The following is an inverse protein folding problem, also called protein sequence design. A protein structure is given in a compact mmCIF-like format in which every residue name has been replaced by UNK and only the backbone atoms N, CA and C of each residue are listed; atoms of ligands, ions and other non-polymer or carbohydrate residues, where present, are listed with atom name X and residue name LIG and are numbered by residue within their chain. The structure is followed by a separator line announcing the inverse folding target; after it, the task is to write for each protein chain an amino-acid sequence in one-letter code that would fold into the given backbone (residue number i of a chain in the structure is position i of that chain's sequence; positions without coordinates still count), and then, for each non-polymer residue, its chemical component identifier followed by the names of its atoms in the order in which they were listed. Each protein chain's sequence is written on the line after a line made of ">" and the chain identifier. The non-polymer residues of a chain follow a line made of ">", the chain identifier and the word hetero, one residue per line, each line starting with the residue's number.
data_IF_249060346831
#
_entry.id   IF_249060346831
#
_cell.length_a   1.000
_cell.length_b   1.000
_cell.length_c   1.000
_cell.angle_alpha   90.00
_cell.angle_beta   90.00
_cell.angle_gamma   90.00
#
_symmetry.space_group_name_H-M   'P 1'
#
loop_
_entity.id
_entity.type
_entity.pdbx_description
1 polymer ?
2 non-polymer ?
3 non-polymer ?
4 water ?
#
# COMPACT_ATOMS: atom_id res chain seq x y z
N UNK A 8 5.81 -38.57 8.33
CA UNK A 8 5.10 -37.55 7.56
C UNK A 8 5.74 -36.17 7.73
N UNK A 9 6.31 -35.63 6.65
CA UNK A 9 7.06 -34.38 6.72
C UNK A 9 6.13 -33.19 6.87
N UNK A 10 6.71 -32.03 7.18
CA UNK A 10 5.93 -30.79 7.30
C UNK A 10 5.22 -30.46 5.99
N UNK A 11 5.92 -30.65 4.87
CA UNK A 11 5.32 -30.43 3.55
C UNK A 11 4.17 -31.40 3.32
N UNK A 12 4.36 -32.66 3.72
CA UNK A 12 3.35 -33.69 3.53
C UNK A 12 2.09 -33.42 4.34
N UNK A 13 2.25 -32.91 5.55
CA UNK A 13 1.11 -32.51 6.37
C UNK A 13 0.30 -31.43 5.65
N UNK A 14 0.99 -30.43 5.09
CA UNK A 14 0.34 -29.36 4.34
C UNK A 14 -0.40 -29.93 3.13
N UNK A 15 0.27 -30.76 2.35
CA UNK A 15 -0.32 -31.36 1.14
C UNK A 15 -1.51 -32.26 1.49
N UNK A 16 -1.34 -33.10 2.50
CA UNK A 16 -2.39 -34.02 2.95
C UNK A 16 -3.61 -33.27 3.47
N UNK A 17 -3.37 -32.21 4.23
CA UNK A 17 -4.46 -31.40 4.79
C UNK A 17 -5.10 -30.46 3.77
N UNK A 18 -4.39 -30.21 2.67
CA UNK A 18 -4.89 -29.33 1.60
C UNK A 18 -4.96 -27.85 1.98
N UNK A 19 -4.29 -27.49 3.08
CA UNK A 19 -4.29 -26.11 3.57
C UNK A 19 -2.88 -25.72 4.04
N UNK A 20 -2.45 -24.51 3.68
CA UNK A 20 -1.24 -23.92 4.23
C UNK A 20 -1.66 -22.84 5.22
N UNK A 21 -1.42 -23.10 6.51
CA UNK A 21 -1.75 -22.16 7.56
C UNK A 21 -0.57 -21.20 7.81
N UNK A 22 -0.82 -19.91 7.61
CA UNK A 22 0.20 -18.87 7.72
C UNK A 22 -0.21 -17.90 8.82
N UNK A 23 0.68 -17.64 9.77
CA UNK A 23 0.42 -16.65 10.82
C UNK A 23 1.11 -15.33 10.48
N UNK A 24 0.41 -14.23 10.75
CA UNK A 24 0.89 -12.90 10.39
C UNK A 24 0.42 -11.87 11.40
N UNK A 25 0.76 -10.60 11.15
CA UNK A 25 0.29 -9.49 11.97
C UNK A 25 -0.98 -8.89 11.36
N UNK A 26 -1.81 -8.26 12.19
CA UNK A 26 -2.95 -7.51 11.68
C UNK A 26 -2.52 -6.08 11.33
N UNK A 27 -2.28 -5.85 10.03
CA UNK A 27 -1.93 -4.51 9.53
C UNK A 27 -1.92 -4.49 8.01
N UNK A 28 -2.21 -3.32 7.40
CA UNK A 28 -2.15 -3.17 5.95
C UNK A 28 -0.87 -3.69 5.30
N UNK A 29 0.26 -3.56 5.99
CA UNK A 29 1.53 -4.04 5.45
C UNK A 29 1.55 -5.55 5.25
N UNK A 30 0.89 -6.28 6.14
CA UNK A 30 0.99 -7.74 6.16
C UNK A 30 -0.31 -8.41 5.74
N UNK A 31 -1.39 -8.12 6.47
CA UNK A 31 -2.71 -8.70 6.20
C UNK A 31 -3.81 -7.76 6.72
N UNK A 32 -4.73 -7.41 5.82
CA UNK A 32 -5.78 -6.44 6.10
C UNK A 32 -7.10 -6.84 5.42
N UNK A 33 -8.17 -6.84 6.22
CA UNK A 33 -9.51 -7.18 5.74
C UNK A 33 -10.34 -5.93 5.48
N UNK A 34 -10.89 -5.85 4.27
CA UNK A 34 -11.74 -4.74 3.86
C UNK A 34 -12.93 -5.32 3.12
N UNK A 35 -14.08 -4.65 3.17
CA UNK A 35 -15.31 -5.14 2.51
C UNK A 35 -15.08 -5.69 1.09
N UNK A 36 -14.21 -5.04 0.32
CA UNK A 36 -13.89 -5.50 -1.03
C UNK A 36 -13.00 -6.75 -1.08
N UNK A 37 -12.23 -7.01 -0.01
CA UNK A 37 -11.40 -8.22 0.04
C UNK A 37 -10.21 -8.18 0.99
N UNK A 38 -9.24 -9.04 0.73
CA UNK A 38 -8.05 -9.16 1.56
C UNK A 38 -6.82 -8.69 0.81
N UNK A 39 -5.99 -7.87 1.47
CA UNK A 39 -4.76 -7.35 0.88
C UNK A 39 -3.59 -7.49 1.85
N UNK A 40 -2.39 -7.16 1.36
CA UNK A 40 -1.18 -7.14 2.16
C UNK A 40 -0.01 -7.78 1.43
N UNK A 41 1.16 -7.20 1.59
CA UNK A 41 2.39 -7.72 0.98
C UNK A 41 2.57 -9.21 1.29
N UNK A 42 2.51 -9.55 2.59
CA UNK A 42 2.69 -10.92 3.03
C UNK A 42 1.51 -11.79 2.59
N UNK A 43 0.30 -11.25 2.68
CA UNK A 43 -0.90 -11.97 2.28
C UNK A 43 -0.78 -12.45 0.83
N UNK A 44 -0.44 -11.54 -0.08
CA UNK A 44 -0.31 -11.87 -1.50
C UNK A 44 0.89 -12.78 -1.80
N UNK A 45 1.96 -12.61 -1.05
CA UNK A 45 3.14 -13.47 -1.24
C UNK A 45 2.83 -14.89 -0.79
N UNK A 46 2.20 -15.02 0.38
CA UNK A 46 1.77 -16.32 0.90
C UNK A 46 0.70 -16.98 0.03
N UNK A 47 -0.23 -16.16 -0.47
CA UNK A 47 -1.29 -16.64 -1.35
C UNK A 47 -0.68 -17.29 -2.59
N UNK A 48 0.29 -16.62 -3.20
CA UNK A 48 1.00 -17.15 -4.36
C UNK A 48 1.75 -18.45 -4.02
N UNK A 49 2.33 -18.52 -2.82
CA UNK A 49 3.00 -19.74 -2.37
C UNK A 49 2.02 -20.90 -2.19
N UNK A 50 0.84 -20.62 -1.62
CA UNK A 50 -0.20 -21.64 -1.47
C UNK A 50 -0.61 -22.19 -2.84
N UNK A 51 -0.78 -21.30 -3.80
CA UNK A 51 -1.08 -21.70 -5.18
C UNK A 51 0.04 -22.55 -5.79
N UNK A 52 1.30 -22.17 -5.55
CA UNK A 52 2.44 -22.98 -5.99
C UNK A 52 2.34 -24.41 -5.46
N UNK A 53 1.93 -24.55 -4.20
CA UNK A 53 1.81 -25.86 -3.54
C UNK A 53 0.50 -26.57 -3.86
N UNK A 54 -0.45 -25.89 -4.51
CA UNK A 54 -1.74 -26.48 -4.86
C UNK A 54 -2.66 -26.66 -3.67
N UNK A 55 -2.57 -25.73 -2.71
CA UNK A 55 -3.34 -25.81 -1.47
C UNK A 55 -3.94 -24.43 -1.18
N UNK A 56 -4.98 -24.41 -0.36
CA UNK A 56 -5.62 -23.14 -0.02
C UNK A 56 -4.89 -22.48 1.15
N UNK A 57 -4.98 -21.16 1.19
CA UNK A 57 -4.33 -20.36 2.22
C UNK A 57 -5.32 -20.18 3.36
N UNK A 58 -4.81 -20.27 4.58
CA UNK A 58 -5.60 -20.00 5.78
C UNK A 58 -4.79 -19.04 6.67
N UNK A 59 -5.27 -17.81 6.76
CA UNK A 59 -4.57 -16.77 7.50
C UNK A 59 -4.98 -16.80 8.97
N UNK A 60 -3.97 -16.81 9.85
CA UNK A 60 -4.15 -16.66 11.29
C UNK A 60 -3.36 -15.43 11.71
N UNK A 61 -3.87 -14.70 12.70
CA UNK A 61 -3.20 -13.48 13.16
C UNK A 61 -2.75 -13.61 14.61
N UNK A 62 -1.68 -12.88 14.94
CA UNK A 62 -1.14 -12.82 16.30
C UNK A 62 -1.32 -11.42 16.88
N UNK A 63 -1.54 -11.34 18.18
CA UNK A 63 -1.73 -10.06 18.85
C UNK A 63 -0.42 -9.28 19.00
N UNK A 64 0.70 -10.01 18.99
CA UNK A 64 2.02 -9.42 19.07
C UNK A 64 3.08 -10.45 18.65
N UNK A 65 4.35 -10.04 18.65
CA UNK A 65 5.42 -10.89 18.13
C UNK A 65 5.70 -12.08 19.05
N UNK A 66 5.68 -11.88 20.35
CA UNK A 66 5.84 -12.99 21.30
C UNK A 66 4.77 -14.04 21.05
N UNK A 67 3.53 -13.60 20.88
CA UNK A 67 2.40 -14.50 20.57
C UNK A 67 2.60 -15.20 19.22
N UNK A 68 3.05 -14.45 18.22
CA UNK A 68 3.31 -15.02 16.90
C UNK A 68 4.31 -16.17 16.97
N UNK A 69 5.44 -15.94 17.62
CA UNK A 69 6.47 -16.99 17.76
C UNK A 69 6.01 -18.13 18.67
N UNK A 70 5.19 -17.81 19.67
CA UNK A 70 4.62 -18.83 20.56
C UNK A 70 3.68 -19.75 19.77
N UNK A 71 2.83 -19.19 18.92
CA UNK A 71 1.93 -20.01 18.09
C UNK A 71 2.70 -20.89 17.12
N UNK A 72 3.72 -20.32 16.49
CA UNK A 72 4.54 -21.05 15.50
C UNK A 72 5.20 -22.29 16.10
N UNK A 73 5.60 -22.22 17.36
CA UNK A 73 6.30 -23.34 18.00
C UNK A 73 5.39 -24.26 18.83
N UNK A 74 4.09 -23.99 18.84
CA UNK A 74 3.16 -24.87 19.58
C UNK A 74 2.78 -26.08 18.73
N UNK A 75 2.42 -27.16 19.41
CA UNK A 75 1.95 -28.37 18.74
C UNK A 75 0.63 -28.07 18.02
N UNK A 76 0.55 -28.44 16.75
CA UNK A 76 -0.62 -28.10 15.92
C UNK A 76 -0.65 -26.65 15.46
N UNK A 77 0.49 -25.97 15.54
CA UNK A 77 0.58 -24.58 15.11
C UNK A 77 0.60 -24.41 13.60
N UNK A 78 0.72 -23.17 13.13
CA UNK A 78 0.73 -22.94 11.69
C UNK A 78 2.00 -23.42 11.01
N UNK A 79 2.00 -23.47 9.69
CA UNK A 79 3.15 -23.96 8.92
C UNK A 79 4.30 -22.94 8.94
N UNK A 80 3.98 -21.66 8.82
CA UNK A 80 5.00 -20.62 8.80
C UNK A 80 4.43 -19.27 9.20
N UNK A 81 5.34 -18.34 9.52
CA UNK A 81 4.98 -16.97 9.84
C UNK A 81 5.50 -16.04 8.75
N UNK A 82 4.60 -15.22 8.21
CA UNK A 82 4.93 -14.26 7.17
C UNK A 82 4.42 -12.91 7.65
N UNK A 83 5.32 -12.12 8.22
CA UNK A 83 4.93 -10.92 8.96
C UNK A 83 6.01 -9.85 9.00
N UNK A 84 6.79 -9.73 7.93
CA UNK A 84 7.86 -8.72 7.88
C UNK A 84 8.88 -8.93 8.98
N UNK A 85 9.27 -10.18 9.21
CA UNK A 85 10.12 -10.54 10.35
C UNK A 85 11.61 -10.35 10.06
N UNK A 86 12.33 -9.80 11.03
CA UNK A 86 13.78 -9.67 10.97
C UNK A 86 14.38 -10.86 11.73
N UNK A 87 15.19 -11.70 11.06
CA UNK A 87 15.81 -12.80 11.81
C UNK A 87 16.62 -12.32 13.01
N UNK A 88 16.64 -13.12 14.07
CA UNK A 88 17.30 -12.75 15.31
C UNK A 88 18.79 -12.51 15.16
N UNK A 89 19.32 -11.60 15.97
CA UNK A 89 20.77 -11.35 16.03
C UNK A 89 21.52 -12.67 16.19
N UNK A 90 21.01 -13.55 17.05
CA UNK A 90 21.61 -14.86 17.30
C UNK A 90 20.57 -15.98 17.16
N UNK A 91 21.03 -17.17 16.76
CA UNK A 91 20.15 -18.31 16.50
C UNK A 91 19.46 -18.82 17.76
N UNK A 92 18.20 -19.21 17.61
CA UNK A 92 17.41 -19.85 18.65
C UNK A 92 16.82 -21.12 18.05
N UNK A 93 16.91 -22.24 18.78
CA UNK A 93 16.44 -23.53 18.27
C UNK A 93 14.95 -23.56 17.92
N UNK A 94 14.17 -22.66 18.52
CA UNK A 94 12.72 -22.62 18.32
C UNK A 94 12.29 -22.15 16.92
N UNK A 95 13.15 -21.40 16.22
CA UNK A 95 12.76 -20.81 14.94
C UNK A 95 13.88 -20.87 13.89
N UNK A 96 13.48 -21.12 12.65
CA UNK A 96 14.40 -21.09 11.51
C UNK A 96 13.83 -20.14 10.49
N UNK A 97 14.69 -19.37 9.84
CA UNK A 97 14.25 -18.36 8.88
C UNK A 97 14.60 -18.74 7.44
N UNK A 98 13.70 -18.39 6.53
CA UNK A 98 13.92 -18.55 5.09
C UNK A 98 15.00 -17.60 4.61
N UNK A 99 15.32 -17.69 3.32
CA UNK A 99 16.13 -16.67 2.66
C UNK A 99 15.37 -15.34 2.70
N UNK A 100 16.12 -14.24 2.59
CA UNK A 100 15.53 -12.92 2.74
C UNK A 100 14.87 -12.49 1.44
N UNK A 101 13.83 -11.66 1.54
CA UNK A 101 13.06 -11.27 0.36
C UNK A 101 12.79 -9.76 0.24
N UNK A 102 13.37 -8.98 1.15
CA UNK A 102 13.23 -7.52 1.11
C UNK A 102 14.25 -6.92 2.08
N UNK A 103 15.07 -6.02 1.56
CA UNK A 103 16.03 -5.30 2.38
C UNK A 103 15.38 -4.04 2.97
N UNK A 104 15.41 -3.93 4.30
CA UNK A 104 14.86 -2.79 5.00
C UNK A 104 15.88 -2.19 5.94
N UNK A 105 15.72 -0.91 6.25
CA UNK A 105 16.61 -0.21 7.15
C UNK A 105 15.84 0.27 8.37
N UNK A 106 16.27 -0.14 9.58
CA UNK A 106 15.62 0.39 10.77
C UNK A 106 15.83 1.89 10.89
N UNK A 107 14.78 2.64 11.19
CA UNK A 107 14.88 4.09 11.31
C UNK A 107 14.30 4.58 12.62
N UNK A 108 15.02 5.50 13.26
CA UNK A 108 14.49 6.25 14.41
C UNK A 108 13.57 7.33 13.86
N UNK A 109 12.36 7.40 14.41
CA UNK A 109 11.34 8.33 13.93
C UNK A 109 11.13 9.41 15.00
N UNK A 110 11.09 10.67 14.56
CA UNK A 110 10.86 11.80 15.48
C UNK A 110 9.72 12.70 14.98
N UNK A 111 9.36 13.70 15.79
CA UNK A 111 8.24 14.57 15.49
C UNK A 111 8.73 15.94 15.00
N UNK A 112 8.36 16.29 13.76
CA UNK A 112 8.59 17.63 13.25
C UNK A 112 8.07 18.63 14.27
N UNK A 113 8.91 19.57 14.68
CA UNK A 113 8.58 20.49 15.77
C UNK A 113 9.54 20.37 16.95
N UNK A 114 10.03 19.15 17.18
CA UNK A 114 11.06 18.88 18.19
C UNK A 114 12.41 18.64 17.51
N UNK A 115 13.49 18.66 18.29
CA UNK A 115 14.83 18.54 17.73
C UNK A 115 15.13 17.11 17.26
N UNK A 116 15.81 17.01 16.12
CA UNK A 116 16.09 15.72 15.50
C UNK A 116 17.32 15.09 16.14
N UNK A 117 17.14 13.94 16.83
CA UNK A 117 18.34 13.24 17.28
C UNK A 117 19.12 12.75 16.07
N UNK A 118 20.45 12.83 16.14
CA UNK A 118 21.31 12.56 14.99
C UNK A 118 22.13 11.28 15.11
N UNK A 119 22.38 10.84 16.34
CA UNK A 119 23.21 9.67 16.61
C UNK A 119 22.56 8.83 17.71
N UNK A 120 22.96 7.55 17.83
CA UNK A 120 22.46 6.68 18.91
C UNK A 120 22.56 7.29 20.32
N UNK A 121 23.63 8.03 20.60
CA UNK A 121 23.82 8.65 21.92
C UNK A 121 22.72 9.65 22.26
N UNK A 122 22.11 10.27 21.25
CA UNK A 122 21.03 11.22 21.45
C UNK A 122 19.71 10.58 21.89
N UNK A 123 19.62 9.25 21.86
CA UNK A 123 18.40 8.52 22.27
C UNK A 123 18.21 8.50 23.79
N UNK A 124 19.30 8.71 24.52
CA UNK A 124 19.26 8.85 25.98
C UNK A 124 18.46 10.10 26.34
N UNK A 125 17.61 9.98 27.36
CA UNK A 125 16.78 11.09 27.83
C UNK A 125 15.55 11.37 26.97
N UNK A 126 15.06 10.34 26.28
CA UNK A 126 13.88 10.48 25.42
C UNK A 126 12.78 9.50 25.81
N UNK A 127 11.54 9.92 25.62
CA UNK A 127 10.39 9.03 25.73
C UNK A 127 10.33 8.16 24.46
N UNK A 128 10.70 6.89 24.60
CA UNK A 128 10.76 5.96 23.46
C UNK A 128 9.85 4.74 23.68
N UNK A 129 9.06 4.40 22.66
CA UNK A 129 8.29 3.16 22.66
C UNK A 129 8.53 2.37 21.37
N UNK A 130 8.68 1.05 21.54
CA UNK A 130 8.84 0.12 20.44
C UNK A 130 7.97 -1.12 20.68
N UNK A 131 7.85 -1.96 19.66
CA UNK A 131 7.08 -3.20 19.79
C UNK A 131 7.82 -4.17 20.72
N UNK A 132 7.08 -4.77 21.64
CA UNK A 132 7.64 -5.80 22.50
C UNK A 132 7.97 -7.06 21.68
N UNK A 133 9.14 -7.63 21.95
CA UNK A 133 9.59 -8.84 21.28
C UNK A 133 10.19 -8.61 19.91
N UNK A 134 10.38 -7.34 19.53
CA UNK A 134 10.89 -6.99 18.20
C UNK A 134 12.41 -6.93 18.13
N UNK A 135 12.93 -7.03 16.91
CA UNK A 135 14.35 -6.82 16.65
C UNK A 135 14.74 -5.41 17.03
N UNK A 136 13.78 -4.49 16.90
CA UNK A 136 13.95 -3.09 17.28
C UNK A 136 14.20 -2.90 18.76
N UNK A 137 13.42 -3.59 19.59
CA UNK A 137 13.66 -3.61 21.03
C UNK A 137 15.06 -4.16 21.34
N UNK A 138 15.47 -5.21 20.62
CA UNK A 138 16.79 -5.79 20.80
C UNK A 138 17.92 -4.84 20.41
N UNK A 139 17.71 -4.04 19.36
CA UNK A 139 18.69 -3.03 18.99
C UNK A 139 18.91 -2.05 20.14
N UNK A 140 17.82 -1.68 20.81
CA UNK A 140 17.87 -0.76 21.93
C UNK A 140 18.45 -1.41 23.19
N UNK A 141 18.21 -2.72 23.35
CA UNK A 141 18.82 -3.48 24.45
C UNK A 141 20.33 -3.51 24.27
N UNK A 142 20.79 -3.82 23.05
CA UNK A 142 22.21 -3.78 22.74
C UNK A 142 22.81 -2.39 22.96
N UNK A 143 22.09 -1.34 22.54
CA UNK A 143 22.57 0.03 22.72
C UNK A 143 22.69 0.40 24.21
N UNK A 144 21.74 -0.09 25.01
CA UNK A 144 21.70 0.22 26.45
C UNK A 144 22.93 -0.30 27.21
N UNK A 145 23.54 -1.37 26.70
CA UNK A 145 24.80 -1.85 27.27
C UNK A 145 25.91 -0.80 27.13
N UNK A 146 25.85 0.00 26.07
CA UNK A 146 26.83 1.04 25.81
C UNK A 146 26.46 2.37 26.49
N UNK A 147 25.16 2.64 26.58
CA UNK A 147 24.65 3.82 27.29
C UNK A 147 23.62 3.37 28.33
N UNK A 148 24.07 3.04 29.55
CA UNK A 148 23.17 2.47 30.57
C UNK A 148 21.99 3.35 31.02
N UNK A 149 22.06 4.66 30.77
CA UNK A 149 20.95 5.55 31.13
C UNK A 149 19.82 5.55 30.10
N UNK A 150 20.02 4.89 28.96
CA UNK A 150 18.96 4.76 27.95
C UNK A 150 17.71 4.11 28.55
N UNK A 151 16.56 4.73 28.30
CA UNK A 151 15.26 4.17 28.67
C UNK A 151 14.37 4.04 27.43
N UNK A 152 13.69 2.90 27.33
CA UNK A 152 12.70 2.67 26.28
C UNK A 152 11.62 1.72 26.79
N UNK A 153 10.38 1.95 26.38
CA UNK A 153 9.26 1.10 26.76
C UNK A 153 8.92 0.12 25.64
N UNK A 154 8.52 -1.09 26.02
CA UNK A 154 8.09 -2.12 25.09
C UNK A 154 6.61 -2.39 25.32
N UNK A 155 5.79 -2.26 24.28
CA UNK A 155 4.36 -2.52 24.40
C UNK A 155 3.95 -3.74 23.58
N UNK A 156 3.12 -4.59 24.18
CA UNK A 156 2.55 -5.75 23.48
C UNK A 156 1.15 -5.45 22.93
N UNK A 157 0.65 -4.25 23.19
CA UNK A 157 -0.72 -3.87 22.86
C UNK A 157 -0.81 -3.00 21.60
N UNK A 158 0.34 -2.62 21.04
CA UNK A 158 0.37 -1.69 19.90
C UNK A 158 0.95 -2.33 18.65
N UNK A 159 0.57 -1.75 17.51
CA UNK A 159 1.19 -2.05 16.22
C UNK A 159 1.99 -0.85 15.77
N UNK A 160 2.71 -1.00 14.66
CA UNK A 160 3.57 0.05 14.14
C UNK A 160 2.79 1.34 13.87
N UNK A 161 1.57 1.19 13.35
CA UNK A 161 0.72 2.34 13.05
C UNK A 161 0.44 3.17 14.32
N UNK A 162 0.25 2.48 15.44
CA UNK A 162 0.00 3.14 16.72
C UNK A 162 1.25 3.87 17.24
N UNK A 163 2.41 3.23 17.11
CA UNK A 163 3.66 3.85 17.54
C UNK A 163 3.91 5.15 16.79
N UNK A 164 3.68 5.13 15.47
CA UNK A 164 3.87 6.30 14.64
C UNK A 164 2.82 7.37 14.95
N UNK A 165 1.60 6.94 15.30
CA UNK A 165 0.56 7.88 15.72
C UNK A 165 0.99 8.59 17.01
N UNK A 166 1.55 7.84 17.95
CA UNK A 166 2.03 8.41 19.21
C UNK A 166 3.11 9.47 19.01
N UNK A 167 3.97 9.27 18.03
CA UNK A 167 4.99 10.25 17.69
C UNK A 167 4.33 11.45 17.04
N UNK A 168 3.40 11.19 16.11
CA UNK A 168 2.70 12.25 15.39
C UNK A 168 1.98 13.25 16.31
N UNK A 169 1.35 12.76 17.38
CA UNK A 169 0.57 13.62 18.27
C UNK A 169 1.31 14.01 19.55
N UNK A 170 2.50 13.46 19.77
CA UNK A 170 3.35 13.88 20.87
C UNK A 170 3.19 13.10 22.18
N UNK A 171 2.62 11.90 22.11
CA UNK A 171 2.51 11.00 23.27
C UNK A 171 3.86 10.41 23.66
N UNK A 172 4.71 10.20 22.67
CA UNK A 172 6.09 9.78 22.88
C UNK A 172 6.97 10.67 22.01
N UNK A 173 8.27 10.69 22.31
CA UNK A 173 9.21 11.48 21.53
C UNK A 173 9.65 10.73 20.28
N UNK A 174 9.97 9.45 20.45
CA UNK A 174 10.61 8.66 19.38
C UNK A 174 10.11 7.24 19.32
N UNK A 175 10.20 6.65 18.13
CA UNK A 175 10.05 5.21 17.98
C UNK A 175 11.10 4.70 17.01
N UNK A 176 11.06 3.40 16.73
CA UNK A 176 12.02 2.73 15.86
C UNK A 176 11.27 1.68 15.07
N UNK A 177 11.30 1.82 13.74
CA UNK A 177 10.55 0.95 12.84
C UNK A 177 11.32 0.72 11.53
N UNK A 178 10.95 -0.32 10.80
CA UNK A 178 11.57 -0.62 9.51
C UNK A 178 11.17 0.41 8.47
N UNK A 179 12.13 0.81 7.64
CA UNK A 179 11.93 1.86 6.63
C UNK A 179 10.71 1.67 5.74
N UNK A 180 10.42 0.42 5.38
CA UNK A 180 9.29 0.13 4.50
C UNK A 180 7.93 0.48 5.13
N UNK A 181 7.78 0.19 6.42
CA UNK A 181 6.51 0.46 7.10
C UNK A 181 6.40 1.94 7.46
N UNK A 182 7.54 2.62 7.61
CA UNK A 182 7.55 4.08 7.73
C UNK A 182 7.01 4.69 6.44
N UNK A 183 7.53 4.25 5.30
CA UNK A 183 7.06 4.73 3.98
C UNK A 183 5.57 4.48 3.79
N UNK A 184 5.12 3.30 4.20
CA UNK A 184 3.69 2.97 4.12
C UNK A 184 2.80 3.87 4.99
N UNK A 185 3.33 4.31 6.13
CA UNK A 185 2.55 5.06 7.11
C UNK A 185 2.72 6.57 7.07
N UNK A 186 3.71 7.05 6.32
CA UNK A 186 4.01 8.49 6.25
C UNK A 186 2.80 9.28 5.73
N UNK A 187 2.00 8.64 4.87
CA UNK A 187 0.78 9.26 4.31
C UNK A 187 -0.36 9.48 5.30
N UNK A 188 -0.25 8.96 6.53
CA UNK A 188 -1.27 9.19 7.56
C UNK A 188 -0.83 10.18 8.63
N UNK A 189 0.48 10.36 8.80
CA UNK A 189 1.04 11.10 9.93
C UNK A 189 1.88 12.28 9.46
N UNK A 190 1.30 13.49 9.48
CA UNK A 190 1.96 14.63 8.84
C UNK A 190 3.23 15.14 9.53
N UNK A 191 3.37 14.88 10.84
CA UNK A 191 4.52 15.38 11.61
C UNK A 191 5.64 14.37 11.82
N UNK A 192 5.39 13.12 11.43
CA UNK A 192 6.40 12.06 11.53
C UNK A 192 7.53 12.31 10.53
N UNK A 193 8.77 12.14 10.99
CA UNK A 193 9.96 12.33 10.16
C UNK A 193 11.01 11.30 10.54
N UNK A 194 11.85 10.94 9.58
CA UNK A 194 12.97 10.04 9.84
C UNK A 194 14.07 10.85 10.53
N UNK A 195 14.55 10.38 11.67
CA UNK A 195 15.64 11.04 12.37
C UNK A 195 16.98 10.59 11.78
N UNK A 196 17.22 9.28 11.82
CA UNK A 196 18.39 8.68 11.17
C UNK A 196 18.21 7.16 11.01
N UNK A 197 19.02 6.56 10.15
CA UNK A 197 19.05 5.12 9.96
C UNK A 197 19.84 4.49 11.11
N UNK A 198 19.19 3.64 11.89
CA UNK A 198 19.83 3.04 13.04
C UNK A 198 20.24 1.60 12.72
N UNK A 199 21.52 1.43 12.40
CA UNK A 199 22.06 0.12 11.98
C UNK A 199 21.97 -0.08 10.48
N UNK A 200 22.65 -1.12 10.00
CA UNK A 200 22.69 -1.41 8.56
C UNK A 200 21.38 -2.04 8.10
N UNK A 201 21.19 -2.10 6.78
CA UNK A 201 20.00 -2.69 6.19
C UNK A 201 19.99 -4.18 6.49
N UNK A 202 18.79 -4.71 6.72
CA UNK A 202 18.62 -6.11 7.11
C UNK A 202 17.59 -6.74 6.19
N UNK A 203 17.67 -8.05 6.02
CA UNK A 203 16.70 -8.78 5.22
C UNK A 203 15.51 -9.26 6.02
N UNK A 204 14.32 -9.14 5.46
CA UNK A 204 13.13 -9.73 6.06
C UNK A 204 13.01 -11.18 5.56
N UNK A 205 12.51 -12.06 6.44
CA UNK A 205 12.41 -13.48 6.13
C UNK A 205 11.19 -14.12 6.79
N UNK A 206 10.69 -15.20 6.20
CA UNK A 206 9.62 -15.98 6.80
C UNK A 206 10.22 -16.89 7.85
N UNK A 207 9.43 -17.19 8.88
CA UNK A 207 9.87 -18.04 9.99
C UNK A 207 9.16 -19.39 9.95
N UNK A 208 9.91 -20.47 10.15
CA UNK A 208 9.35 -21.82 10.25
C UNK A 208 9.65 -22.42 11.63
N UNK A 209 8.90 -23.46 12.02
CA UNK A 209 9.20 -24.12 13.30
C UNK A 209 10.62 -24.68 13.34
N UNK A 210 11.13 -24.98 14.54
CA UNK A 210 12.49 -25.50 14.69
C UNK A 210 12.61 -26.94 14.25
N UNK A 211 13.83 -27.48 14.34
CA UNK A 211 14.07 -28.89 14.02
C UNK A 211 14.75 -29.11 12.68
N UNK A 212 14.87 -30.38 12.30
CA UNK A 212 15.69 -30.80 11.15
C UNK A 212 14.92 -30.99 9.84
N UNK A 213 13.61 -30.72 9.85
CA UNK A 213 12.77 -30.97 8.68
C UNK A 213 12.82 -29.80 7.68
N UNK A 214 13.43 -30.04 6.51
CA UNK A 214 13.64 -29.00 5.50
C UNK A 214 12.67 -29.05 4.32
N UNK A 215 11.71 -29.97 4.35
CA UNK A 215 10.78 -30.18 3.24
C UNK A 215 10.05 -28.89 2.88
N UNK A 216 9.44 -28.24 3.87
CA UNK A 216 8.73 -26.98 3.60
C UNK A 216 9.70 -25.83 3.35
N UNK A 217 10.77 -25.78 4.14
CA UNK A 217 11.76 -24.69 4.01
C UNK A 217 12.32 -24.57 2.60
N UNK A 218 12.71 -25.70 2.01
CA UNK A 218 13.29 -25.70 0.67
C UNK A 218 12.31 -25.23 -0.40
N UNK A 219 11.03 -25.54 -0.23
CA UNK A 219 9.98 -25.01 -1.12
C UNK A 219 9.75 -23.51 -0.93
N UNK A 220 9.86 -23.05 0.31
CA UNK A 220 9.74 -21.62 0.59
C UNK A 220 10.85 -20.86 -0.12
N UNK A 221 12.09 -21.36 0.00
CA UNK A 221 13.25 -20.71 -0.61
C UNK A 221 13.28 -20.78 -2.14
N UNK A 222 12.78 -21.88 -2.71
CA UNK A 222 12.62 -21.99 -4.17
C UNK A 222 11.56 -21.01 -4.66
N UNK A 223 10.46 -20.91 -3.91
CA UNK A 223 9.39 -19.98 -4.27
C UNK A 223 9.85 -18.53 -4.29
N UNK A 224 10.55 -18.12 -3.22
CA UNK A 224 11.00 -16.73 -3.10
C UNK A 224 11.99 -16.39 -4.21
N UNK A 225 12.76 -17.37 -4.67
CA UNK A 225 13.67 -17.17 -5.80
C UNK A 225 12.86 -16.89 -7.07
N UNK A 226 11.84 -17.71 -7.31
CA UNK A 226 10.94 -17.50 -8.44
C UNK A 226 10.17 -16.17 -8.32
N UNK A 227 9.77 -15.82 -7.09
CA UNK A 227 9.08 -14.54 -6.85
C UNK A 227 9.95 -13.36 -7.25
N UNK A 228 11.24 -13.44 -6.97
CA UNK A 228 12.19 -12.42 -7.40
C UNK A 228 12.28 -12.34 -8.93
N UNK A 229 12.57 -13.48 -9.57
CA UNK A 229 12.75 -13.54 -11.03
C UNK A 229 11.56 -12.99 -11.83
N UNK A 230 10.34 -13.25 -11.36
CA UNK A 230 9.12 -12.78 -12.04
C UNK A 230 8.78 -11.31 -11.80
N UNK A 231 9.47 -10.65 -10.87
CA UNK A 231 9.19 -9.27 -10.53
C UNK A 231 8.13 -9.09 -9.46
N UNK A 232 7.62 -10.21 -8.93
CA UNK A 232 6.52 -10.16 -7.94
C UNK A 232 6.90 -9.39 -6.68
N UNK A 233 8.13 -9.60 -6.19
CA UNK A 233 8.58 -8.91 -4.99
C UNK A 233 8.66 -7.41 -5.20
N UNK A 234 9.18 -7.00 -6.36
CA UNK A 234 9.24 -5.59 -6.72
C UNK A 234 7.84 -4.96 -6.86
N UNK A 235 6.92 -5.69 -7.49
CA UNK A 235 5.56 -5.17 -7.70
C UNK A 235 4.78 -5.06 -6.38
N UNK A 236 4.94 -6.05 -5.50
CA UNK A 236 4.34 -5.99 -4.17
C UNK A 236 5.00 -4.88 -3.33
N UNK A 237 6.32 -4.81 -3.38
CA UNK A 237 7.07 -3.77 -2.68
C UNK A 237 6.57 -2.38 -3.09
N UNK A 238 6.37 -2.18 -4.39
CA UNK A 238 5.95 -0.88 -4.90
C UNK A 238 4.52 -0.51 -4.48
N UNK A 239 3.62 -1.48 -4.49
CA UNK A 239 2.23 -1.19 -4.10
C UNK A 239 2.12 -0.84 -2.62
N UNK A 240 2.70 -1.66 -1.76
CA UNK A 240 2.52 -1.50 -0.32
C UNK A 240 3.51 -0.55 0.31
N UNK A 241 4.77 -0.59 -0.14
CA UNK A 241 5.84 0.16 0.48
C UNK A 241 6.44 1.25 -0.42
N UNK A 242 5.77 1.58 -1.53
CA UNK A 242 6.31 2.55 -2.49
C UNK A 242 5.72 3.96 -2.42
N UNK A 243 5.00 4.31 -1.36
CA UNK A 243 4.33 5.62 -1.30
C UNK A 243 5.33 6.77 -1.42
N UNK A 244 6.44 6.67 -0.69
CA UNK A 244 7.44 7.75 -0.70
C UNK A 244 8.21 7.76 -2.03
N UNK A 245 8.54 6.59 -2.55
CA UNK A 245 9.21 6.46 -3.85
C UNK A 245 8.43 7.13 -4.97
N UNK A 246 7.13 6.91 -5.01
CA UNK A 246 6.32 7.39 -6.12
C UNK A 246 5.79 8.80 -5.91
N UNK A 247 5.30 9.10 -4.71
CA UNK A 247 4.72 10.42 -4.43
C UNK A 247 5.77 11.44 -3.99
N UNK A 248 6.95 10.98 -3.59
CA UNK A 248 7.98 11.86 -3.02
C UNK A 248 7.69 12.06 -1.54
N UNK A 249 8.70 12.48 -0.79
CA UNK A 249 8.57 12.57 0.66
C UNK A 249 7.68 13.71 1.10
N UNK A 250 7.84 14.85 0.43
CA UNK A 250 6.98 16.00 0.68
C UNK A 250 5.54 15.65 0.30
N UNK A 251 5.37 15.02 -0.87
CA UNK A 251 4.06 14.53 -1.32
C UNK A 251 3.40 13.59 -0.32
N UNK A 252 4.18 12.72 0.30
CA UNK A 252 3.66 11.76 1.28
C UNK A 252 3.08 12.44 2.52
N UNK A 253 3.86 13.27 3.20
CA UNK A 253 3.35 13.93 4.42
C UNK A 253 2.40 15.08 4.13
N UNK A 254 2.45 15.61 2.90
CA UNK A 254 1.50 16.61 2.45
C UNK A 254 0.12 15.97 2.29
N UNK A 255 0.10 14.76 1.72
CA UNK A 255 -1.15 14.00 1.63
C UNK A 255 -1.70 13.74 3.04
N UNK A 256 -0.83 13.39 3.97
CA UNK A 256 -1.22 13.18 5.35
C UNK A 256 -1.88 14.42 5.94
N UNK A 257 -1.29 15.60 5.69
CA UNK A 257 -1.87 16.85 6.16
C UNK A 257 -3.26 17.08 5.55
N UNK A 258 -3.41 16.76 4.27
CA UNK A 258 -4.69 16.96 3.59
C UNK A 258 -5.74 15.94 4.02
N UNK A 259 -5.32 14.69 4.22
CA UNK A 259 -6.20 13.66 4.77
C UNK A 259 -6.83 14.13 6.08
N UNK A 260 -6.02 14.83 6.88
CA UNK A 260 -6.41 15.28 8.21
C UNK A 260 -7.22 16.60 8.19
N UNK A 261 -6.87 17.51 7.30
CA UNK A 261 -7.48 18.86 7.29
C UNK A 261 -8.56 19.03 6.23
N UNK A 262 -8.38 18.43 5.06
CA UNK A 262 -9.27 18.66 3.93
C UNK A 262 -10.38 17.61 3.79
N UNK A 263 -10.03 16.34 3.85
CA UNK A 263 -11.01 15.28 3.60
C UNK A 263 -12.24 15.32 4.51
N UNK A 264 -12.08 15.67 5.80
CA UNK A 264 -13.25 15.72 6.68
C UNK A 264 -14.37 16.67 6.22
N UNK A 265 -14.03 17.69 5.44
CA UNK A 265 -15.04 18.60 4.91
C UNK A 265 -15.88 17.99 3.78
N UNK A 266 -15.35 16.96 3.12
CA UNK A 266 -16.00 16.39 1.94
C UNK A 266 -16.31 14.89 2.04
N UNK A 267 -15.95 14.27 3.16
CA UNK A 267 -16.09 12.83 3.30
C UNK A 267 -17.54 12.37 3.16
N UNK A 268 -18.47 13.09 3.80
CA UNK A 268 -19.88 12.72 3.71
C UNK A 268 -20.43 12.88 2.29
N UNK A 269 -19.91 13.84 1.52
CA UNK A 269 -20.32 14.00 0.12
C UNK A 269 -19.87 12.79 -0.71
N UNK A 270 -18.64 12.35 -0.49
CA UNK A 270 -18.11 11.17 -1.17
C UNK A 270 -18.89 9.90 -0.80
N UNK A 271 -19.14 9.72 0.49
CA UNK A 271 -19.90 8.56 0.98
C UNK A 271 -21.33 8.56 0.46
N UNK A 272 -21.95 9.73 0.37
CA UNK A 272 -23.32 9.84 -0.13
C UNK A 272 -23.39 9.49 -1.61
N UNK A 273 -22.47 10.05 -2.40
CA UNK A 273 -22.40 9.75 -3.83
C UNK A 273 -22.09 8.27 -4.03
N UNK A 274 -21.13 7.76 -3.26
CA UNK A 274 -20.74 6.35 -3.34
C UNK A 274 -21.89 5.41 -3.02
N UNK A 275 -22.68 5.76 -2.01
CA UNK A 275 -23.82 4.94 -1.60
C UNK A 275 -24.93 4.93 -2.67
N UNK A 276 -25.33 6.10 -3.14
CA UNK A 276 -26.38 6.17 -4.16
C UNK A 276 -25.94 5.71 -5.55
N UNK A 277 -24.65 5.75 -5.82
CA UNK A 277 -24.11 5.22 -7.08
C UNK A 277 -23.58 3.78 -6.93
N UNK A 278 -23.77 3.18 -5.76
CA UNK A 278 -23.33 1.82 -5.46
C UNK A 278 -21.86 1.57 -5.85
N UNK A 279 -20.98 2.51 -5.49
CA UNK A 279 -19.57 2.37 -5.82
C UNK A 279 -18.72 2.87 -4.64
N UNK A 280 -17.51 2.33 -4.54
CA UNK A 280 -16.65 2.59 -3.37
C UNK A 280 -16.31 4.08 -3.26
N UNK A 281 -16.66 4.68 -2.12
CA UNK A 281 -16.49 6.12 -1.92
C UNK A 281 -15.03 6.56 -1.92
N UNK A 282 -14.13 5.65 -1.55
CA UNK A 282 -12.71 5.98 -1.44
C UNK A 282 -12.04 6.06 -2.79
N UNK A 283 -12.54 5.32 -3.78
CA UNK A 283 -12.08 5.48 -5.15
C UNK A 283 -12.47 6.86 -5.68
N UNK A 284 -13.66 7.33 -5.32
CA UNK A 284 -14.15 8.63 -5.74
C UNK A 284 -13.36 9.76 -5.06
N UNK A 285 -13.10 9.60 -3.77
CA UNK A 285 -12.25 10.53 -3.02
C UNK A 285 -10.81 10.55 -3.58
N UNK A 286 -10.32 9.40 -4.03
CA UNK A 286 -8.99 9.31 -4.63
C UNK A 286 -8.92 10.10 -5.94
N UNK A 287 -9.99 10.03 -6.74
CA UNK A 287 -10.10 10.85 -7.95
C UNK A 287 -10.07 12.33 -7.58
N UNK A 288 -10.83 12.68 -6.54
CA UNK A 288 -10.86 14.05 -6.03
C UNK A 288 -9.49 14.58 -5.62
N UNK A 289 -8.67 13.73 -5.00
CA UNK A 289 -7.35 14.18 -4.56
C UNK A 289 -6.42 14.43 -5.75
N UNK A 290 -6.38 13.49 -6.67
CA UNK A 290 -5.58 13.62 -7.89
C UNK A 290 -5.98 14.86 -8.70
N UNK A 291 -7.28 15.15 -8.74
CA UNK A 291 -7.80 16.26 -9.53
C UNK A 291 -7.52 17.63 -8.91
N UNK A 292 -7.85 17.80 -7.64
CA UNK A 292 -7.77 19.10 -6.99
C UNK A 292 -7.13 19.13 -5.59
N UNK A 293 -6.61 17.99 -5.12
CA UNK A 293 -6.13 17.85 -3.75
C UNK A 293 -7.23 18.22 -2.75
N UNK A 294 -8.45 17.82 -3.07
CA UNK A 294 -9.65 18.19 -2.32
C UNK A 294 -9.76 19.70 -2.09
N UNK A 295 -9.70 20.46 -3.19
CA UNK A 295 -9.91 21.90 -3.14
C UNK A 295 -11.06 22.27 -4.08
N UNK A 296 -12.22 22.66 -3.51
CA UNK A 296 -13.41 22.90 -4.32
C UNK A 296 -13.34 24.15 -5.20
N UNK A 297 -12.52 25.12 -4.80
CA UNK A 297 -12.33 26.34 -5.58
C UNK A 297 -11.22 26.25 -6.60
N UNK A 298 -10.62 25.08 -6.74
CA UNK A 298 -9.53 24.87 -7.69
C UNK A 298 -9.99 25.13 -9.12
N UNK A 299 -9.14 25.77 -9.90
CA UNK A 299 -9.43 26.07 -11.30
C UNK A 299 -8.18 25.81 -12.16
N UNK A 300 -8.32 26.02 -13.46
CA UNK A 300 -7.20 25.89 -14.39
C UNK A 300 -7.50 26.64 -15.68
N UNK A 301 -6.48 26.78 -16.52
CA UNK A 301 -6.63 27.46 -17.80
C UNK A 301 -6.93 26.49 -18.95
N UNK A 302 -7.08 25.20 -18.63
CA UNK A 302 -7.37 24.17 -19.62
C UNK A 302 -8.86 23.82 -19.73
N UNK A 303 -9.72 24.63 -19.10
CA UNK A 303 -11.15 24.43 -19.17
C UNK A 303 -11.68 23.34 -18.26
N UNK A 304 -11.10 23.20 -17.07
CA UNK A 304 -11.65 22.32 -16.02
C UNK A 304 -11.64 23.05 -14.70
N UNK A 305 -12.62 22.76 -13.86
CA UNK A 305 -12.85 23.54 -12.65
C UNK A 305 -13.50 22.72 -11.53
N UNK A 306 -13.16 23.08 -10.28
CA UNK A 306 -13.79 22.48 -9.11
C UNK A 306 -13.06 21.28 -8.54
N UNK A 307 -13.63 20.70 -7.49
CA UNK A 307 -13.00 19.61 -6.74
C UNK A 307 -12.68 18.41 -7.63
N UNK A 308 -13.60 18.03 -8.50
CA UNK A 308 -13.38 16.90 -9.41
C UNK A 308 -12.89 17.33 -10.81
N UNK A 309 -12.69 18.64 -10.99
CA UNK A 309 -12.12 19.20 -12.22
C UNK A 309 -12.92 18.84 -13.46
N UNK A 310 -14.18 19.28 -13.47
CA UNK A 310 -15.09 18.97 -14.57
C UNK A 310 -15.00 20.02 -15.65
N UNK A 311 -15.07 19.59 -16.91
CA UNK A 311 -15.27 20.49 -18.03
C UNK A 311 -16.72 20.95 -17.99
N UNK A 312 -17.03 22.04 -18.70
CA UNK A 312 -18.42 22.48 -18.86
C UNK A 312 -19.25 21.42 -19.56
N UNK A 313 -18.65 20.82 -20.59
CA UNK A 313 -19.23 19.68 -21.31
C UNK A 313 -19.73 18.59 -20.34
N UNK A 314 -18.80 18.07 -19.54
CA UNK A 314 -19.10 17.05 -18.55
C UNK A 314 -20.10 17.54 -17.51
N UNK A 315 -19.87 18.76 -16.98
CA UNK A 315 -20.75 19.34 -15.97
C UNK A 315 -22.20 19.49 -16.46
N UNK A 316 -22.35 19.89 -17.72
CA UNK A 316 -23.69 20.06 -18.32
C UNK A 316 -24.39 18.72 -18.52
N UNK A 317 -23.65 17.74 -19.02
CA UNK A 317 -24.17 16.40 -19.22
C UNK A 317 -24.61 15.73 -17.90
N UNK A 318 -23.82 15.93 -16.85
CA UNK A 318 -24.10 15.34 -15.54
C UNK A 318 -25.12 16.13 -14.71
N UNK A 319 -25.56 17.29 -15.21
CA UNK A 319 -26.55 18.10 -14.50
C UNK A 319 -25.95 18.91 -13.36
N UNK A 320 -24.69 19.28 -13.51
CA UNK A 320 -23.97 20.11 -12.54
C UNK A 320 -24.16 21.59 -12.90
N UNK A 321 -24.87 22.33 -12.05
CA UNK A 321 -25.13 23.75 -12.28
C UNK A 321 -24.12 24.68 -11.61
N UNK A 322 -23.22 24.11 -10.80
CA UNK A 322 -22.15 24.88 -10.17
C UNK A 322 -20.92 24.02 -9.90
N UNK A 323 -19.92 24.18 -10.75
CA UNK A 323 -18.69 23.39 -10.65
C UNK A 323 -17.90 23.70 -9.38
N UNK A 324 -18.06 24.91 -8.84
CA UNK A 324 -17.38 25.30 -7.62
C UNK A 324 -18.03 24.79 -6.34
N UNK A 325 -19.26 24.26 -6.43
CA UNK A 325 -19.89 23.63 -5.27
C UNK A 325 -19.33 22.22 -5.06
N UNK A 326 -18.81 21.93 -3.85
CA UNK A 326 -18.16 20.64 -3.65
C UNK A 326 -19.11 19.44 -3.80
N UNK A 327 -20.33 19.55 -3.25
CA UNK A 327 -21.32 18.48 -3.34
C UNK A 327 -21.67 18.15 -4.80
N UNK A 328 -21.97 19.19 -5.59
CA UNK A 328 -22.31 19.00 -6.99
C UNK A 328 -21.13 18.44 -7.79
N UNK A 329 -19.94 19.01 -7.55
CA UNK A 329 -18.74 18.57 -8.26
C UNK A 329 -18.47 17.10 -7.98
N UNK A 330 -18.49 16.72 -6.70
CA UNK A 330 -18.24 15.34 -6.30
C UNK A 330 -19.28 14.41 -6.95
N UNK A 331 -20.55 14.79 -6.85
CA UNK A 331 -21.63 13.98 -7.42
C UNK A 331 -21.50 13.84 -8.94
N UNK A 332 -21.28 14.97 -9.61
CA UNK A 332 -21.16 15.00 -11.08
C UNK A 332 -20.03 14.14 -11.60
N UNK A 333 -18.85 14.34 -11.02
CA UNK A 333 -17.68 13.56 -11.41
C UNK A 333 -17.81 12.10 -11.07
N UNK A 334 -18.44 11.81 -9.94
CA UNK A 334 -18.68 10.43 -9.52
C UNK A 334 -19.66 9.77 -10.46
N UNK A 335 -20.75 10.47 -10.76
CA UNK A 335 -21.72 9.99 -11.74
C UNK A 335 -21.05 9.75 -13.09
N UNK A 336 -20.24 10.71 -13.52
CA UNK A 336 -19.52 10.59 -14.79
C UNK A 336 -18.59 9.36 -14.81
N UNK A 337 -17.88 9.11 -13.71
CA UNK A 337 -16.99 7.96 -13.64
C UNK A 337 -17.76 6.65 -13.77
N UNK A 338 -18.88 6.55 -13.08
CA UNK A 338 -19.71 5.34 -13.09
C UNK A 338 -20.34 5.10 -14.45
N UNK A 339 -20.83 6.17 -15.07
CA UNK A 339 -21.38 6.08 -16.42
C UNK A 339 -20.31 5.63 -17.42
N UNK A 340 -19.12 6.23 -17.36
CA UNK A 340 -18.01 5.85 -18.23
C UNK A 340 -17.69 4.36 -18.06
N UNK A 341 -17.57 3.93 -16.81
CA UNK A 341 -17.25 2.53 -16.52
C UNK A 341 -18.31 1.58 -17.08
N UNK A 342 -19.59 1.96 -16.94
CA UNK A 342 -20.69 1.14 -17.45
C UNK A 342 -20.65 1.01 -18.97
N UNK A 343 -20.22 2.08 -19.64
CA UNK A 343 -20.20 2.13 -21.11
C UNK A 343 -18.96 1.48 -21.75
N UNK A 344 -17.98 1.05 -20.95
CA UNK A 344 -16.81 0.34 -21.49
C UNK A 344 -17.25 -0.98 -22.12
N UNK A 345 -16.61 -1.40 -23.23
CA UNK A 345 -16.99 -2.65 -23.87
C UNK A 345 -17.02 -3.85 -22.92
N UNK A 346 -18.02 -4.71 -23.10
CA UNK A 346 -18.32 -5.81 -22.19
C UNK A 346 -17.15 -6.78 -22.01
N UNK A 347 -16.25 -6.84 -22.99
CA UNK A 347 -15.05 -7.68 -22.93
C UNK A 347 -14.06 -7.32 -21.82
N UNK A 348 -14.11 -6.08 -21.34
CA UNK A 348 -13.23 -5.65 -20.27
C UNK A 348 -13.85 -6.01 -18.92
N UNK A 349 -13.19 -6.92 -18.20
CA UNK A 349 -13.68 -7.40 -16.91
C UNK A 349 -12.97 -6.68 -15.77
N UNK A 350 -13.63 -6.59 -14.62
CA UNK A 350 -12.98 -6.12 -13.40
C UNK A 350 -11.91 -7.15 -13.03
N UNK A 351 -10.83 -6.72 -12.38
CA UNK A 351 -10.57 -5.39 -11.83
C UNK A 351 -10.03 -4.37 -12.85
N UNK A 352 -9.62 -4.84 -14.04
CA UNK A 352 -9.09 -3.95 -15.08
C UNK A 352 -10.11 -2.90 -15.51
N UNK A 353 -11.37 -3.30 -15.54
CA UNK A 353 -12.46 -2.41 -15.98
C UNK A 353 -12.46 -1.07 -15.26
N UNK A 354 -12.19 -1.09 -13.96
CA UNK A 354 -12.15 0.14 -13.16
C UNK A 354 -10.95 1.02 -13.48
N UNK A 355 -9.82 0.40 -13.83
CA UNK A 355 -8.62 1.15 -14.21
C UNK A 355 -8.79 1.75 -15.62
N UNK A 356 -9.36 0.96 -16.52
CA UNK A 356 -9.77 1.46 -17.85
C UNK A 356 -10.72 2.66 -17.70
N UNK A 357 -11.62 2.58 -16.72
CA UNK A 357 -12.59 3.65 -16.48
C UNK A 357 -11.93 4.94 -16.02
N UNK A 358 -10.90 4.82 -15.20
CA UNK A 358 -10.10 5.99 -14.77
C UNK A 358 -9.38 6.61 -15.96
N UNK A 359 -8.86 5.77 -16.86
CA UNK A 359 -8.19 6.25 -18.06
C UNK A 359 -9.15 7.05 -18.95
N UNK A 360 -10.36 6.53 -19.14
CA UNK A 360 -11.40 7.21 -19.91
C UNK A 360 -11.93 8.46 -19.21
N UNK A 361 -11.97 8.43 -17.89
CA UNK A 361 -12.34 9.61 -17.10
C UNK A 361 -11.40 10.76 -17.40
N UNK A 362 -10.11 10.44 -17.50
CA UNK A 362 -9.07 11.43 -17.76
C UNK A 362 -8.99 11.85 -19.24
N UNK A 363 -9.01 10.87 -20.13
CA UNK A 363 -8.68 11.11 -21.55
C UNK A 363 -9.88 10.98 -22.50
N UNK A 364 -11.00 10.44 -22.00
CA UNK A 364 -12.17 10.19 -22.84
C UNK A 364 -12.15 8.80 -23.45
N UNK A 365 -13.32 8.25 -23.71
CA UNK A 365 -13.45 6.90 -24.27
C UNK A 365 -12.98 6.76 -25.71
N UNK A 366 -13.11 7.82 -26.51
CA UNK A 366 -12.67 7.80 -27.91
C UNK A 366 -11.16 7.58 -28.01
N UNK A 367 -10.39 8.41 -27.29
CA UNK A 367 -8.93 8.25 -27.27
C UNK A 367 -8.51 6.90 -26.68
N UNK A 368 -9.19 6.45 -25.64
CA UNK A 368 -8.91 5.16 -25.03
C UNK A 368 -9.14 4.01 -26.00
N UNK A 369 -10.12 4.15 -26.88
CA UNK A 369 -10.38 3.16 -27.93
C UNK A 369 -9.21 3.05 -28.90
N UNK A 370 -8.63 4.20 -29.27
CA UNK A 370 -7.44 4.21 -30.13
C UNK A 370 -6.30 3.44 -29.45
N UNK A 371 -6.07 3.70 -28.18
CA UNK A 371 -5.04 3.00 -27.40
C UNK A 371 -5.27 1.49 -27.39
N UNK A 372 -6.53 1.07 -27.27
CA UNK A 372 -6.87 -0.35 -27.29
C UNK A 372 -6.67 -0.98 -28.67
N UNK A 373 -7.05 -0.27 -29.73
CA UNK A 373 -6.80 -0.75 -31.10
C UNK A 373 -5.30 -0.95 -31.36
N UNK A 374 -4.49 0.00 -30.89
CA UNK A 374 -3.03 -0.10 -31.00
C UNK A 374 -2.49 -1.33 -30.27
N UNK A 375 -3.08 -1.65 -29.13
CA UNK A 375 -2.68 -2.81 -28.35
C UNK A 375 -2.95 -4.11 -29.12
N UNK A 376 -4.14 -4.21 -29.70
CA UNK A 376 -4.50 -5.36 -30.52
C UNK A 376 -3.54 -5.55 -31.69
N UNK A 377 -3.19 -4.45 -32.37
CA UNK A 377 -2.24 -4.49 -33.49
C UNK A 377 -0.87 -5.00 -33.07
N UNK A 378 -0.41 -4.57 -31.91
CA UNK A 378 0.86 -5.07 -31.34
C UNK A 378 0.75 -6.50 -30.80
N UNK A 379 -0.44 -7.09 -30.87
CA UNK A 379 -0.66 -8.45 -30.41
C UNK A 379 -0.79 -8.56 -28.90
N UNK A 380 -1.05 -7.43 -28.25
CA UNK A 380 -1.30 -7.39 -26.82
C UNK A 380 -2.79 -7.57 -26.59
N UNK A 381 -3.16 -7.84 -25.35
CA UNK A 381 -4.56 -7.99 -24.98
C UNK A 381 -5.17 -6.61 -24.79
N UNK A 382 -6.18 -6.24 -25.60
CA UNK A 382 -6.82 -4.92 -25.43
C UNK A 382 -7.70 -4.83 -24.19
N UNK A 383 -8.02 -5.98 -23.59
CA UNK A 383 -8.84 -6.04 -22.37
C UNK A 383 -7.99 -6.08 -21.09
N UNK A 384 -6.67 -6.11 -21.25
CA UNK A 384 -5.75 -6.14 -20.12
C UNK A 384 -5.15 -4.75 -19.93
N UNK A 385 -5.36 -4.18 -18.75
CA UNK A 385 -4.98 -2.78 -18.49
C UNK A 385 -3.48 -2.52 -18.59
N UNK A 386 -2.68 -3.45 -18.06
CA UNK A 386 -1.22 -3.27 -18.08
C UNK A 386 -0.65 -3.27 -19.51
N UNK A 387 -1.36 -3.91 -20.44
CA UNK A 387 -0.97 -3.86 -21.86
C UNK A 387 -1.37 -2.53 -22.51
N UNK A 388 -2.63 -2.14 -22.32
CA UNK A 388 -3.15 -0.89 -22.91
C UNK A 388 -2.44 0.34 -22.33
N UNK A 389 -2.07 0.25 -21.06
CA UNK A 389 -1.25 1.26 -20.39
C UNK A 389 0.09 1.54 -21.12
N UNK A 390 0.65 0.52 -21.76
CA UNK A 390 1.88 0.70 -22.55
C UNK A 390 1.65 1.55 -23.79
N UNK A 391 0.44 1.48 -24.36
CA UNK A 391 0.13 2.13 -25.62
C UNK A 391 -0.28 3.60 -25.45
N UNK A 392 -0.84 3.93 -24.29
CA UNK A 392 -1.37 5.28 -24.04
C UNK A 392 -0.39 6.42 -24.30
N UNK A 393 0.86 6.29 -23.83
CA UNK A 393 1.84 7.35 -24.10
C UNK A 393 2.05 7.65 -25.60
N UNK A 394 1.82 6.65 -26.46
CA UNK A 394 2.01 6.82 -27.90
C UNK A 394 1.05 7.83 -28.53
N UNK A 395 -0.11 8.04 -27.89
CA UNK A 395 -1.07 9.04 -28.37
C UNK A 395 -0.53 10.47 -28.32
N UNK A 396 0.52 10.69 -27.53
CA UNK A 396 1.18 11.99 -27.45
C UNK A 396 2.24 12.19 -28.52
N UNK A 397 2.60 11.12 -29.23
CA UNK A 397 3.68 11.14 -30.22
C UNK A 397 3.12 11.14 -31.64
N UNK A 398 3.49 12.18 -32.41
CA UNK A 398 2.94 12.38 -33.77
C UNK A 398 3.25 11.22 -34.72
N UNK A 399 4.35 10.53 -34.46
CA UNK A 399 4.71 9.32 -35.18
C UNK A 399 3.61 8.25 -35.08
N UNK A 400 2.86 8.27 -33.98
CA UNK A 400 1.79 7.29 -33.75
C UNK A 400 0.38 7.87 -33.90
N UNK A 401 0.15 9.06 -33.36
CA UNK A 401 -1.22 9.58 -33.31
C UNK A 401 -1.79 10.01 -34.66
N UNK A 402 -0.92 10.36 -35.61
CA UNK A 402 -1.36 10.86 -36.92
C UNK A 402 -2.24 9.86 -37.69
N UNK A 403 -1.98 8.57 -37.52
CA UNK A 403 -2.74 7.51 -38.22
C UNK A 403 -3.95 6.98 -37.43
N UNK A 404 -4.10 7.40 -36.18
CA UNK A 404 -5.23 6.98 -35.36
C UNK A 404 -6.48 7.75 -35.76
N UNK A 405 -7.64 7.22 -35.39
CA UNK A 405 -8.92 7.85 -35.71
C UNK A 405 -9.10 9.20 -35.03
N UNK A 406 -8.67 9.31 -33.77
CA UNK A 406 -8.91 10.53 -33.01
C UNK A 406 -7.66 11.40 -32.77
N UNK A 407 -6.48 10.89 -33.12
CA UNK A 407 -5.28 11.71 -33.12
C UNK A 407 -4.70 12.00 -31.74
N UNK A 408 -4.04 13.14 -31.61
CA UNK A 408 -3.25 13.49 -30.42
C UNK A 408 -4.03 13.44 -29.11
N UNK A 409 -3.43 12.84 -28.09
CA UNK A 409 -3.95 12.91 -26.73
C UNK A 409 -2.81 12.75 -25.72
N UNK A 410 -2.96 13.38 -24.55
CA UNK A 410 -1.93 13.35 -23.51
C UNK A 410 -2.00 12.02 -22.74
N UNK A 411 -1.64 10.94 -23.41
CA UNK A 411 -1.71 9.60 -22.82
C UNK A 411 -0.66 9.33 -21.77
N UNK A 412 0.43 10.11 -21.78
CA UNK A 412 1.45 10.02 -20.75
C UNK A 412 0.90 10.49 -19.41
N UNK A 413 0.21 11.63 -19.44
CA UNK A 413 -0.47 12.18 -18.27
C UNK A 413 -1.63 11.29 -17.80
N UNK A 414 -2.22 10.53 -18.72
CA UNK A 414 -3.29 9.59 -18.38
C UNK A 414 -2.76 8.43 -17.53
N UNK A 415 -1.61 7.88 -17.92
CA UNK A 415 -0.95 6.82 -17.16
C UNK A 415 -0.61 7.29 -15.74
N UNK A 416 -0.05 8.49 -15.62
CA UNK A 416 0.25 9.10 -14.33
C UNK A 416 -1.02 9.19 -13.47
N UNK A 417 -2.09 9.70 -14.07
CA UNK A 417 -3.38 9.87 -13.40
C UNK A 417 -3.92 8.56 -12.81
N UNK A 418 -3.84 7.48 -13.57
CA UNK A 418 -4.39 6.19 -13.17
C UNK A 418 -3.58 5.57 -12.04
N UNK A 419 -2.24 5.63 -12.20
CA UNK A 419 -1.33 5.10 -11.18
C UNK A 419 -1.52 5.80 -9.85
N UNK A 420 -1.62 7.12 -9.89
CA UNK A 420 -1.77 7.91 -8.66
C UNK A 420 -3.10 7.67 -7.95
N UNK A 421 -4.19 7.63 -8.72
CA UNK A 421 -5.51 7.38 -8.14
C UNK A 421 -5.56 6.00 -7.50
N UNK A 422 -5.02 4.99 -8.19
CA UNK A 422 -4.95 3.65 -7.62
C UNK A 422 -4.20 3.65 -6.27
N UNK A 423 -3.07 4.36 -6.21
CA UNK A 423 -2.30 4.48 -4.97
C UNK A 423 -3.09 5.22 -3.89
N UNK A 424 -3.69 6.35 -4.23
CA UNK A 424 -4.51 7.10 -3.27
C UNK A 424 -5.70 6.27 -2.79
N UNK A 425 -6.27 5.47 -3.70
CA UNK A 425 -7.36 4.55 -3.36
C UNK A 425 -6.88 3.50 -2.35
N UNK A 426 -5.71 2.91 -2.59
CA UNK A 426 -5.12 1.97 -1.63
C UNK A 426 -4.95 2.66 -0.27
N UNK A 427 -4.31 3.81 -0.30
CA UNK A 427 -4.01 4.56 0.93
C UNK A 427 -5.27 4.78 1.77
N UNK A 428 -6.36 5.19 1.12
CA UNK A 428 -7.61 5.48 1.84
C UNK A 428 -8.27 4.22 2.35
N UNK A 429 -8.20 3.16 1.54
CA UNK A 429 -8.71 1.84 1.94
C UNK A 429 -8.00 1.33 3.20
N UNK A 430 -6.71 1.67 3.35
CA UNK A 430 -5.91 1.12 4.43
C UNK A 430 -5.86 1.97 5.71
N UNK A 431 -6.65 3.05 5.75
CA UNK A 431 -6.78 3.85 6.96
C UNK A 431 -7.27 2.98 8.13
N UNK A 432 -6.66 3.15 9.29
CA UNK A 432 -7.11 2.46 10.51
C UNK A 432 -7.34 3.47 11.63
N UNK A 433 -8.35 3.23 12.46
CA UNK A 433 -8.77 4.21 13.46
C UNK A 433 -7.87 4.21 14.71
N UNK A 434 -7.72 5.37 15.38
CA UNK A 434 -6.92 5.46 16.62
C UNK A 434 -7.44 4.58 17.76
N UNK A 435 -6.55 4.25 18.69
CA UNK A 435 -6.92 3.50 19.89
C UNK A 435 -7.49 4.44 20.94
X LIG B 1 11.01 -6.48 11.52
X LIG B 1 10.69 -6.26 12.97
X LIG B 1 10.85 -7.52 13.79
X LIG B 1 11.04 -8.63 13.28
X LIG B 1 9.26 -5.74 13.13
X LIG B 1 8.03 -7.01 12.76
X LIG B 1 10.78 -7.45 15.02
X LIG C 1 -1.84 1.64 -13.16
#
# INVERSE_FOLDING_TARGET
>A
GSSEAKAPTALERVQKEGVLRVITRNSPATYFQDRNGETGFEYELAKRFAERLGVELKIETADNLDDLYAQLSREGGPALAAAGLTPGREDDASVRYSHTYLDVTPQIIYRNGQQRPTRPEDLVGKRIMVLKGSSHAEQLAELKKQYPELKYEESDAVEVVDLLRMVDVGDIDLTLVDSNELAMNQVYFPNVRVAFDFGEARGLAWALPGGDDDSLMNEVNAFLDQAKKEGLLQRLKDRYYGHVDVLGYVGAYTFAQHLQQRLPRYESHFKQSGKQLDTDWRLLAAIGYQESLWQPGATSKTGVRGLMMLTNRTAQAMGVSNRLDPKQSIQGGSKYFVQIRSELPESIKEPDRSWFALAAYNIGGAHLEDARKMAEKEGLNPNKWLDVKKMLPRLAQKQWYAKTRYGYARGGETVHFVQNVRRYYDILTWVTQPQ
>B hetero
1 CYS N CA C O CB SG OXT
>C hetero
1 CL CL
#
